data_IF_019564220438
#
_entry.id   IF_019564220438
#
_cell.length_a   1.000
_cell.length_b   1.000
_cell.length_c   1.000
_cell.angle_alpha   90.00
_cell.angle_beta   90.00
_cell.angle_gamma   90.00
#
_symmetry.space_group_name_H-M   'P 1'
#
loop_
_entity.id
_entity.type
_entity.pdbx_description
1 polymer ?
#
# COMPACT_ATOMS: atom_id res chain seq x y z
N UNK A 1 67.24 -25.69 -29.99
CA UNK A 1 66.58 -26.52 -29.16
C UNK A 1 66.64 -27.74 -29.34
N UNK A 2 66.64 -28.64 -27.98
CA UNK A 2 66.73 -30.30 -28.66
C UNK A 2 65.25 -31.27 -28.67
N UNK A 3 64.90 -32.13 -29.39
CA UNK A 3 63.85 -32.77 -29.23
C UNK A 3 63.71 -33.84 -28.36
N UNK A 4 62.50 -33.85 -27.82
CA UNK A 4 62.80 -34.48 -26.51
C UNK A 4 62.27 -36.08 -26.78
N UNK A 5 61.61 -36.57 -27.78
CA UNK A 5 61.54 -37.30 -28.11
C UNK A 5 62.52 -38.06 -28.85
N UNK A 6 63.50 -37.38 -29.81
CA UNK A 6 64.51 -38.22 -30.44
C UNK A 6 65.73 -37.86 -30.17
N UNK A 7 65.92 -37.03 -29.52
CA UNK A 7 67.36 -36.29 -29.08
C UNK A 7 67.89 -35.04 -29.58
N UNK A 8 67.43 -34.83 -31.03
CA UNK A 8 68.18 -34.55 -32.02
C UNK A 8 68.03 -32.68 -31.87
N UNK A 9 69.51 -31.92 -32.09
CA UNK A 9 69.40 -31.05 -31.84
C UNK A 9 69.11 -29.74 -33.13
N UNK A 10 68.17 -29.18 -32.68
CA UNK A 10 67.90 -28.04 -34.00
C UNK A 10 68.29 -26.64 -33.71
N UNK A 11 68.35 -25.96 -34.75
CA UNK A 11 68.88 -24.37 -34.55
C UNK A 11 67.53 -23.49 -34.60
N UNK A 12 67.87 -22.07 -34.46
CA UNK A 12 66.22 -21.13 -34.69
C UNK A 12 65.34 -21.71 -35.62
N UNK A 13 65.85 -22.46 -36.85
CA UNK A 13 64.72 -22.83 -37.95
C UNK A 13 65.08 -24.44 -38.27
N UNK A 14 63.93 -25.20 -38.20
CA UNK A 14 63.34 -26.22 -38.64
C UNK A 14 62.75 -27.18 -37.37
N UNK A 15 62.78 -26.55 -36.34
CA UNK A 15 62.54 -27.57 -35.24
C UNK A 15 61.23 -28.38 -35.70
N UNK A 16 60.33 -26.36 -36.04
CA UNK A 16 58.47 -27.29 -36.25
C UNK A 16 58.13 -28.15 -37.17
N UNK A 17 59.40 -27.88 -38.55
CA UNK A 17 58.84 -29.08 -39.39
C UNK A 17 59.44 -30.11 -39.08
N UNK A 18 60.20 -30.62 -38.15
CA UNK A 18 61.08 -31.84 -37.74
C UNK A 18 59.61 -32.31 -36.74
N UNK A 19 58.79 -31.77 -36.12
CA UNK A 19 58.41 -32.27 -35.47
C UNK A 19 56.80 -33.11 -36.08
N UNK A 20 56.72 -32.82 -37.38
CA UNK A 20 56.12 -33.54 -38.38
C UNK A 20 56.40 -35.12 -38.29
N UNK A 21 58.03 -35.56 -38.30
CA UNK A 21 58.40 -36.80 -38.61
C UNK A 21 57.65 -37.79 -37.04
N UNK A 22 57.30 -36.88 -36.03
CA UNK A 22 56.40 -37.89 -34.54
C UNK A 22 55.27 -37.53 -35.18
N UNK A 23 54.52 -37.12 -36.12
CA UNK A 23 53.23 -37.04 -36.34
C UNK A 23 51.98 -35.83 -35.18
N UNK A 24 52.85 -35.27 -34.85
CA UNK A 24 52.45 -34.08 -33.56
C UNK A 24 52.71 -32.42 -33.92
N UNK A 25 51.55 -31.60 -33.90
CA UNK A 25 51.69 -30.13 -34.33
C UNK A 25 52.36 -29.75 -32.91
N UNK A 26 53.11 -28.51 -32.81
CA UNK A 26 54.03 -27.45 -32.67
C UNK A 26 53.41 -27.16 -31.02
N UNK A 27 51.78 -26.75 -31.20
CA UNK A 27 51.36 -26.78 -29.75
C UNK A 27 51.06 -27.79 -29.19
N UNK A 28 50.67 -29.19 -29.88
CA UNK A 28 50.26 -30.24 -28.83
C UNK A 28 51.79 -30.79 -28.16
N UNK A 29 53.21 -30.73 -28.95
CA UNK A 29 54.76 -30.80 -28.44
C UNK A 29 54.94 -30.12 -27.33
N UNK A 30 54.33 -28.98 -27.38
CA UNK A 30 54.57 -27.73 -26.07
C UNK A 30 53.51 -28.16 -25.27
N UNK A 31 52.23 -28.60 -25.02
CA UNK A 31 51.06 -28.74 -24.51
C UNK A 31 51.75 -30.01 -23.60
N UNK A 32 52.41 -30.30 -23.97
CA UNK A 32 52.71 -32.26 -23.49
C UNK A 32 54.01 -32.38 -22.65
N UNK A 33 54.81 -31.77 -23.74
CA UNK A 33 56.29 -32.00 -22.95
C UNK A 33 56.61 -30.69 -22.34
N UNK A 34 56.48 -28.99 -22.69
CA UNK A 34 57.11 -28.00 -22.08
C UNK A 34 56.08 -27.31 -21.22
N UNK A 35 54.93 -27.84 -21.28
CA UNK A 35 53.82 -26.87 -20.41
C UNK A 35 54.14 -27.03 -18.84
N UNK A 36 54.02 -25.90 -18.29
CA UNK A 36 53.86 -26.06 -16.80
C UNK A 36 52.70 -25.54 -16.43
N UNK A 37 52.14 -25.58 -15.25
CA UNK A 37 50.91 -25.28 -14.64
C UNK A 37 50.69 -23.57 -14.60
N UNK A 38 49.86 -23.09 -14.81
CA UNK A 38 49.13 -21.95 -14.93
C UNK A 38 49.48 -21.36 -16.29
N UNK A 39 50.44 -21.98 -17.33
CA UNK A 39 50.83 -21.47 -18.69
C UNK A 39 49.22 -21.82 -19.62
N UNK A 40 49.30 -20.66 -20.22
CA UNK A 40 48.27 -20.84 -21.21
C UNK A 40 46.81 -20.26 -20.43
N UNK A 41 46.95 -19.39 -19.35
CA UNK A 41 45.83 -18.85 -18.86
C UNK A 41 45.89 -17.67 -18.66
N UNK A 42 44.98 -16.72 -18.65
CA UNK A 42 45.13 -15.51 -18.90
C UNK A 42 45.28 -14.80 -17.26
N UNK A 43 46.54 -13.96 -16.61
CA UNK A 43 46.65 -14.03 -15.49
C UNK A 43 45.47 -12.78 -14.88
N UNK A 44 44.81 -12.29 -15.52
CA UNK A 44 43.38 -11.13 -15.35
C UNK A 44 42.38 -11.58 -15.18
N UNK A 45 41.53 -12.80 -16.01
CA UNK A 45 40.58 -12.94 -15.95
C UNK A 45 40.00 -14.23 -16.30
N UNK A 46 41.30 -15.25 -15.92
CA UNK A 46 41.16 -17.00 -16.14
C UNK A 46 41.04 -17.82 -17.30
N UNK A 47 40.73 -17.06 -18.45
CA UNK A 47 40.29 -17.78 -19.65
C UNK A 47 41.69 -18.23 -20.49
N UNK A 48 41.33 -19.02 -21.44
CA UNK A 48 42.69 -19.76 -22.14
C UNK A 48 43.29 -18.62 -22.85
N UNK A 49 44.03 -18.32 -23.44
CA UNK A 49 45.18 -17.51 -24.14
C UNK A 49 45.21 -17.83 -25.53
N UNK A 50 45.78 -17.21 -25.97
CA UNK A 50 46.47 -17.61 -27.38
C UNK A 50 48.03 -18.13 -27.59
N UNK A 51 48.20 -19.38 -28.08
CA UNK A 51 49.45 -19.82 -28.20
C UNK A 51 50.36 -19.11 -28.97
N UNK A 52 51.43 -18.48 -28.81
CA UNK A 52 52.58 -17.70 -30.19
C UNK A 52 53.50 -18.44 -30.56
N UNK A 53 54.36 -19.38 -29.59
CA UNK A 53 54.93 -19.92 -30.91
C UNK A 53 55.68 -20.61 -29.83
N UNK A 54 56.34 -21.94 -30.09
CA UNK A 54 56.98 -22.98 -29.37
C UNK A 54 57.89 -22.25 -28.23
N UNK A 55 58.85 -20.98 -28.57
CA UNK A 55 59.67 -19.95 -27.80
C UNK A 55 59.07 -19.44 -26.46
N UNK A 56 58.00 -18.65 -27.47
CA UNK A 56 57.10 -17.54 -26.47
C UNK A 56 56.07 -18.56 -25.42
N UNK A 57 55.95 -19.46 -25.85
CA UNK A 57 54.67 -20.23 -25.65
C UNK A 57 53.49 -19.73 -25.28
N UNK A 58 52.64 -19.70 -24.47
CA UNK A 58 51.33 -18.92 -24.34
C UNK A 58 50.89 -17.69 -24.37
N UNK A 59 50.40 -16.36 -24.55
CA UNK A 59 50.22 -15.17 -24.38
C UNK A 59 50.28 -15.11 -23.10
N UNK A 60 50.45 -13.97 -22.55
CA UNK A 60 49.91 -13.56 -20.66
C UNK A 60 48.51 -13.40 -20.71
N UNK A 61 48.08 -12.24 -21.78
CA UNK A 61 46.87 -12.04 -21.48
C UNK A 61 45.67 -12.39 -22.95
N UNK A 62 44.45 -12.91 -22.64
CA UNK A 62 43.23 -13.35 -23.35
C UNK A 62 43.07 -11.98 -24.54
N UNK A 63 43.37 -10.60 -24.19
CA UNK A 63 42.45 -9.52 -24.93
C UNK A 63 43.40 -8.30 -24.72
N UNK A 64 43.63 -7.84 -25.11
CA UNK A 64 44.37 -6.16 -25.22
C UNK A 64 43.33 -5.82 -23.67
N UNK A 65 41.96 -5.91 -23.79
CA UNK A 65 41.51 -5.50 -22.79
C UNK A 65 42.15 -6.07 -21.26
N UNK A 66 42.41 -7.52 -21.49
CA UNK A 66 42.70 -8.00 -20.08
C UNK A 66 44.49 -7.46 -20.12
N UNK A 67 45.19 -6.90 -21.05
CA UNK A 67 46.86 -6.36 -20.88
C UNK A 67 46.12 -5.03 -20.24
N UNK A 68 45.26 -4.27 -20.67
CA UNK A 68 45.25 -2.99 -20.48
C UNK A 68 44.68 -2.67 -19.10
N UNK A 69 44.19 -4.08 -18.67
CA UNK A 69 43.99 -4.05 -16.80
C UNK A 69 45.05 -4.81 -16.17
N UNK A 70 45.79 -5.02 -16.66
CA UNK A 70 46.96 -6.02 -15.59
C UNK A 70 47.70 -4.71 -14.63
N UNK A 71 47.86 -5.28 -13.68
CA UNK A 71 47.98 -3.82 -12.56
C UNK A 71 49.19 -3.61 -12.93
N UNK A 72 50.35 -3.85 -13.22
CA UNK A 72 51.65 -3.07 -13.80
C UNK A 72 51.16 -2.15 -15.05
N UNK A 73 50.56 -2.09 -15.56
CA UNK A 73 50.12 -0.95 -17.21
C UNK A 73 49.15 -0.28 -15.56
N UNK A 74 48.25 -0.31 -15.23
CA UNK A 74 47.53 0.34 -14.53
C UNK A 74 48.39 0.89 -13.61
N UNK A 75 49.12 0.81 -13.00
CA UNK A 75 50.51 1.64 -11.94
C UNK A 75 51.62 2.40 -12.87
N UNK A 76 51.78 1.92 -14.04
CA UNK A 76 52.44 3.08 -14.81
C UNK A 76 51.45 3.84 -15.62
N UNK A 77 50.41 4.04 -16.05
CA UNK A 77 49.28 4.65 -16.53
C UNK A 77 49.11 5.83 -15.05
N UNK A 78 48.89 5.39 -13.97
CA UNK A 78 48.59 6.77 -12.54
C UNK A 78 50.00 6.78 -12.69
N UNK A 79 51.35 6.34 -13.09
CA UNK A 79 52.29 7.74 -12.59
C UNK A 79 52.39 8.96 -13.75
N UNK A 80 52.59 8.32 -15.25
CA UNK A 80 52.40 8.84 -16.21
C UNK A 80 51.19 10.04 -15.94
N UNK A 81 50.26 9.99 -15.61
CA UNK A 81 49.15 10.89 -15.31
C UNK A 81 49.70 12.10 -13.73
N UNK A 82 49.73 11.08 -13.01
CA UNK A 82 50.79 11.94 -11.44
C UNK A 82 51.60 13.53 -12.67
N UNK A 83 52.58 12.67 -13.33
CA UNK A 83 53.94 13.12 -13.51
C UNK A 83 52.87 14.21 -14.99
N UNK A 84 52.32 14.42 -15.71
CA UNK A 84 51.66 14.94 -16.93
C UNK A 84 50.54 16.25 -16.60
N UNK A 85 49.88 15.50 -15.45
CA UNK A 85 48.93 16.36 -14.92
C UNK A 85 48.31 16.42 -13.67
N UNK A 86 49.61 16.31 -12.55
CA UNK A 86 49.44 16.37 -11.23
C UNK A 86 48.37 15.69 -10.11
N UNK A 87 47.55 14.37 -11.15
CA UNK A 87 46.18 13.80 -10.74
C UNK A 87 46.45 12.42 -11.24
N UNK A 88 45.77 11.87 -10.44
CA UNK A 88 45.98 10.06 -10.70
C UNK A 88 44.63 10.13 -11.87
N UNK A 89 43.86 11.26 -12.83
CA UNK A 89 43.15 10.88 -13.51
C UNK A 89 42.77 12.32 -13.91
N UNK A 90 43.18 12.57 -15.29
CA UNK A 90 43.30 13.86 -15.77
C UNK A 90 42.24 14.47 -15.45
N UNK A 91 40.47 13.67 -15.49
CA UNK A 91 39.23 14.07 -15.50
C UNK A 91 38.88 14.50 -13.81
N UNK A 92 39.86 14.46 -12.53
CA UNK A 92 39.94 14.71 -11.49
C UNK A 92 40.37 16.07 -11.54
N UNK A 93 41.36 16.70 -12.72
CA UNK A 93 41.69 17.96 -12.96
C UNK A 93 40.29 18.91 -12.36
N UNK A 94 40.30 19.83 -11.67
CA UNK A 94 39.10 21.25 -11.32
C UNK A 94 38.88 21.56 -12.46
N UNK A 95 39.92 22.04 -13.33
CA UNK A 95 40.14 22.66 -14.33
C UNK A 95 39.20 22.19 -15.71
N UNK A 96 39.82 20.76 -16.16
CA UNK A 96 39.09 19.64 -16.76
C UNK A 96 37.23 19.43 -16.56
N UNK A 97 37.11 19.68 -15.13
CA UNK A 97 35.61 19.51 -14.48
C UNK A 97 34.93 20.12 -14.98
N UNK A 98 35.44 21.66 -14.69
CA UNK A 98 34.61 23.05 -15.15
C UNK A 98 34.46 23.12 -16.70
N UNK A 99 35.51 23.14 -17.26
CA UNK A 99 35.55 23.09 -18.53
C UNK A 99 34.27 22.63 -19.43
N UNK A 100 33.93 20.77 -18.49
CA UNK A 100 33.06 20.05 -19.05
C UNK A 100 31.18 20.59 -18.80
N UNK A 101 31.67 21.38 -17.20
CA UNK A 101 30.49 21.39 -16.58
C UNK A 101 30.30 22.90 -17.23
N UNK A 102 30.96 23.85 -18.15
CA UNK A 102 30.85 24.87 -19.22
C UNK A 102 30.25 24.52 -20.25
N UNK A 103 31.01 23.27 -20.57
CA UNK A 103 29.99 23.21 -22.20
C UNK A 103 28.78 22.62 -21.92
N UNK A 104 28.22 21.71 -20.92
CA UNK A 104 26.71 21.43 -21.14
C UNK A 104 25.88 23.09 -20.53
N UNK A 105 26.91 23.72 -19.76
CA UNK A 105 25.89 24.54 -19.31
C UNK A 105 25.61 25.76 -20.39
N UNK A 106 26.25 25.59 -21.55
CA UNK A 106 25.99 26.45 -22.93
C UNK A 106 24.91 26.06 -23.81
N UNK A 107 24.89 25.24 -23.48
CA UNK A 107 23.88 24.30 -24.22
C UNK A 107 22.19 24.89 -24.04
N UNK A 108 21.95 25.27 -24.93
CA UNK A 108 20.74 25.43 -25.53
C UNK A 108 19.91 24.63 -24.97
N UNK A 109 18.23 24.48 -24.53
CA UNK A 109 17.37 23.70 -24.13
C UNK A 109 16.83 22.79 -25.43
N UNK A 110 16.75 23.31 -26.35
CA UNK A 110 16.72 22.70 -27.90
C UNK A 110 17.65 21.28 -27.90
N UNK A 111 19.00 21.56 -27.90
CA UNK A 111 19.92 20.82 -27.80
C UNK A 111 20.40 19.64 -26.59
N UNK A 112 19.74 20.28 -25.69
CA UNK A 112 19.47 19.47 -24.50
C UNK A 112 18.67 18.00 -24.74
N UNK A 113 17.51 18.91 -25.36
CA UNK A 113 16.41 17.47 -25.59
C UNK A 113 16.97 16.59 -26.83
N UNK A 114 17.77 17.24 -28.12
CA UNK A 114 17.88 16.25 -29.03
C UNK A 114 18.87 15.26 -28.72
N UNK A 115 19.96 15.52 -27.45
CA UNK A 115 21.03 14.76 -26.97
C UNK A 115 20.42 13.63 -26.15
N UNK A 116 19.56 14.15 -25.49
CA UNK A 116 18.10 13.00 -24.68
C UNK A 116 17.68 12.25 -25.68
N UNK A 117 16.71 12.31 -26.70
CA UNK A 117 16.39 11.80 -27.24
C UNK A 117 17.51 11.03 -28.60
N UNK A 118 18.31 10.98 -28.83
CA UNK A 118 19.62 10.65 -29.45
C UNK A 118 20.15 8.99 -28.16
N UNK A 119 19.81 9.57 -27.51
CA UNK A 119 20.21 8.69 -26.32
C UNK A 119 19.74 7.53 -26.11
N UNK A 120 18.08 7.92 -26.20
CA UNK A 120 16.51 6.64 -25.72
C UNK A 120 16.84 6.05 -27.15
N UNK A 121 16.68 6.85 -27.88
CA UNK A 121 16.82 5.51 -29.18
C UNK A 121 17.75 4.68 -29.50
N UNK A 122 18.88 5.63 -29.41
CA UNK A 122 20.13 4.30 -29.32
C UNK A 122 19.68 2.92 -28.62
N UNK A 123 19.70 3.58 -27.25
CA UNK A 123 18.89 2.21 -26.28
C UNK A 123 18.07 1.49 -26.65
N UNK A 124 16.80 2.18 -27.41
CA UNK A 124 15.25 1.33 -27.88
C UNK A 124 15.98 0.56 -29.13
N UNK A 125 17.22 0.74 -29.80
CA UNK A 125 17.97 0.26 -30.90
C UNK A 125 18.63 -0.81 -30.48
N UNK A 126 19.41 -0.43 -29.60
CA UNK A 126 20.15 -1.68 -28.86
C UNK A 126 19.70 -2.80 -27.91
N UNK A 127 18.66 -2.35 -27.27
CA UNK A 127 18.17 -3.21 -26.56
C UNK A 127 16.20 -3.26 -26.15
N UNK A 128 15.87 -2.48 -27.37
CA UNK A 128 14.35 -2.72 -27.22
C UNK A 128 13.72 -2.05 -25.76
N UNK A 129 14.60 -1.18 -25.28
CA UNK A 129 13.93 -0.18 -24.22
C UNK A 129 14.52 1.07 -23.76
N UNK A 130 14.17 2.28 -23.48
CA UNK A 130 14.71 3.57 -23.20
C UNK A 130 15.34 3.95 -22.57
N UNK A 131 15.80 2.70 -21.54
CA UNK A 131 17.04 3.15 -20.57
C UNK A 131 16.79 1.66 -20.11
N UNK A 132 18.89 1.37 -20.42
CA UNK A 132 19.15 0.15 -19.58
C UNK A 132 18.93 -0.28 -18.29
N UNK A 133 18.90 0.73 -17.65
CA UNK A 133 17.74 0.54 -15.83
C UNK A 133 16.68 -0.15 -15.90
N UNK A 134 16.37 -0.17 -17.03
CA UNK A 134 14.55 -1.20 -17.10
C UNK A 134 15.03 -2.80 -17.45
N UNK A 135 16.11 -2.76 -17.80
CA UNK A 135 16.57 -3.95 -18.53
C UNK A 135 16.87 -5.00 -16.51
N UNK A 136 16.07 -6.07 -16.33
CA UNK A 136 16.16 -6.75 -15.43
C UNK A 136 17.79 -7.87 -14.88
N UNK A 137 18.44 -7.62 -16.10
CA UNK A 137 20.16 -8.41 -15.50
C UNK A 137 20.58 -6.86 -14.78
N UNK A 138 20.19 -5.75 -15.25
CA UNK A 138 20.66 -4.90 -14.85
C UNK A 138 20.29 -4.21 -13.51
N UNK A 139 18.84 -4.12 -13.27
CA UNK A 139 18.66 -4.51 -12.24
C UNK A 139 19.17 -5.37 -10.76
N UNK A 140 19.68 -6.71 -11.16
CA UNK A 140 19.64 -7.54 -10.56
C UNK A 140 21.16 -7.29 -9.84
N UNK A 141 22.26 -6.99 -10.65
CA UNK A 141 23.26 -6.42 -11.03
C UNK A 141 23.56 -5.67 -9.84
N UNK A 142 22.78 -4.34 -9.34
CA UNK A 142 22.53 -3.19 -8.88
C UNK A 142 22.18 -3.80 -7.30
N UNK A 143 20.90 -4.56 -7.49
CA UNK A 143 21.19 -5.06 -6.02
C UNK A 143 22.30 -6.06 -5.47
N UNK A 144 22.84 -6.84 -6.19
CA UNK A 144 23.62 -7.50 -5.96
C UNK A 144 25.03 -6.66 -5.18
N UNK A 145 25.05 -5.80 -6.25
CA UNK A 145 26.27 -4.62 -5.78
C UNK A 145 25.97 -3.80 -4.48
N UNK A 146 24.90 -3.79 -4.46
CA UNK A 146 24.37 -2.99 -3.05
C UNK A 146 24.14 -3.70 -1.90
N UNK A 147 23.89 -5.12 -1.86
CA UNK A 147 23.55 -6.01 -0.68
C UNK A 147 25.08 -6.36 -0.46
N UNK A 148 26.39 -6.48 -1.44
CA UNK A 148 27.75 -6.68 -1.04
C UNK A 148 28.70 -5.47 -0.66
N UNK A 149 27.85 -4.59 -0.95
CA UNK A 149 28.60 -2.80 -0.06
C UNK A 149 27.71 -2.32 1.18
N UNK A 150 26.34 -2.93 1.47
CA UNK A 150 25.81 -2.34 2.23
C UNK A 150 24.76 -3.07 3.40
N UNK A 151 24.88 -4.39 2.78
CA UNK A 151 24.12 -5.57 3.26
C UNK A 151 22.12 -5.29 2.92
N UNK A 152 22.21 -4.26 2.29
CA UNK A 152 20.73 -3.97 1.98
C UNK A 152 20.55 -3.86 0.49
N UNK A 153 19.25 -4.15 0.16
CA UNK A 153 18.79 -4.15 -1.50
C UNK A 153 18.96 -2.96 -2.24
N UNK A 154 18.50 -1.63 -1.20
CA UNK A 154 18.49 0.23 -1.82
C UNK A 154 19.44 0.52 -0.64
N UNK A 155 20.46 1.01 -1.35
CA UNK A 155 21.53 2.14 -0.13
C UNK A 155 21.16 2.74 0.92
N UNK A 156 19.45 3.09 0.38
CA UNK A 156 18.95 4.33 0.91
C UNK A 156 18.45 3.12 2.41
N UNK A 157 18.04 2.35 2.67
CA UNK A 157 17.79 1.96 3.85
C UNK A 157 19.04 1.29 4.54
N UNK A 158 20.19 1.27 3.89
CA UNK A 158 21.95 1.70 4.66
C UNK A 158 21.58 2.50 6.01
N UNK A 159 21.83 2.05 7.12
CA UNK A 159 21.71 3.19 8.08
C UNK A 159 23.04 4.18 7.69
N UNK A 160 23.83 3.18 7.51
CA UNK A 160 25.98 4.18 7.30
C UNK A 160 25.30 5.20 5.74
N UNK A 161 24.57 4.67 4.74
CA UNK A 161 24.41 5.96 3.85
C UNK A 161 23.36 7.22 4.85
N UNK A 162 21.88 6.70 5.33
CA UNK A 162 21.60 7.89 5.88
C UNK A 162 21.86 8.56 6.76
N UNK A 163 23.09 8.32 7.15
CA UNK A 163 23.77 9.22 8.53
C UNK A 163 24.89 9.76 7.65
N UNK A 164 25.75 9.26 6.69
CA UNK A 164 26.17 10.08 5.96
C UNK A 164 25.43 11.28 4.73
N UNK A 165 24.12 10.99 4.38
CA UNK A 165 23.32 12.02 4.15
C UNK A 165 23.10 12.94 5.28
N UNK A 166 22.83 12.77 6.26
CA UNK A 166 22.33 13.44 7.18
C UNK A 166 23.61 14.83 7.86
N UNK A 167 24.65 13.99 7.93
CA UNK A 167 25.96 14.99 8.33
C UNK A 167 26.61 15.96 7.20
N UNK A 168 26.60 15.23 5.93
CA UNK A 168 26.83 16.09 4.51
C UNK A 168 25.39 16.96 4.63
N UNK A 169 24.26 17.24 4.96
CA UNK A 169 22.86 18.16 4.79
C UNK A 169 23.14 18.94 6.27
N UNK A 170 23.89 18.41 7.16
CA UNK A 170 23.93 19.28 8.09
C UNK A 170 25.72 20.48 7.99
N UNK A 171 26.69 19.81 7.61
CA UNK A 171 27.64 20.78 7.19
C UNK A 171 27.44 21.76 5.99
N UNK A 172 26.84 21.17 4.63
CA UNK A 172 26.38 21.96 3.87
C UNK A 172 25.20 22.92 3.88
N UNK A 173 24.19 22.80 4.81
CA UNK A 173 23.02 23.41 5.29
C UNK A 173 22.31 23.33 6.19
N UNK A 174 23.03 23.67 7.28
CA UNK A 174 23.19 23.24 8.83
C UNK A 174 21.47 22.71 8.84
N UNK A 175 20.91 22.18 7.98
CA UNK A 175 19.82 21.27 8.48
C UNK A 175 19.71 19.72 7.80
N UNK A 176 19.11 18.47 9.06
CA UNK A 176 19.47 17.27 8.24
C UNK A 176 18.55 16.88 7.25
N UNK A 177 17.84 17.84 6.63
CA UNK A 177 17.12 17.68 5.56
C UNK A 177 17.04 18.80 4.80
N UNK A 178 16.97 18.82 3.36
CA UNK A 178 17.43 19.78 2.24
C UNK A 178 15.86 20.46 2.28
N UNK A 179 15.00 19.75 2.57
CA UNK A 179 13.22 20.57 2.16
C UNK A 179 13.23 21.02 3.37
N UNK A 180 14.16 21.28 4.40
CA UNK A 180 13.94 21.97 5.70
C UNK A 180 14.90 23.35 5.52
N UNK A 181 15.16 23.46 4.50
CA UNK A 181 15.84 24.81 4.33
C UNK A 181 15.12 25.99 3.92
N UNK A 182 15.37 27.61 5.00
CA UNK A 182 14.49 28.40 4.86
C UNK A 182 14.21 28.38 3.09
N UNK A 183 14.91 28.52 1.99
CA UNK A 183 14.46 28.58 0.83
C UNK A 183 14.07 27.36 0.14
N UNK A 184 13.72 26.35 0.69
CA UNK A 184 12.62 25.30 0.31
C UNK A 184 11.11 25.63 0.72
N UNK A 185 11.46 25.81 2.33
CA UNK A 185 10.15 26.35 2.90
C UNK A 185 9.21 27.33 1.96
N UNK A 186 10.33 28.75 1.57
CA UNK A 186 9.52 29.74 1.64
C UNK A 186 9.18 29.56 0.06
N UNK A 187 9.80 28.80 -1.18
CA UNK A 187 9.47 27.83 -2.36
C UNK A 187 7.87 27.07 -1.89
N UNK A 188 7.85 26.63 -1.16
CA UNK A 188 6.85 26.01 -0.80
C UNK A 188 5.93 26.56 -0.68
N UNK A 189 5.54 27.88 0.61
CA UNK A 189 4.76 29.06 0.75
C UNK A 189 4.40 29.77 -0.59
N UNK A 190 4.89 29.90 -1.50
CA UNK A 190 4.89 30.62 -2.39
C UNK A 190 4.09 30.24 -3.66
N UNK A 191 4.35 28.39 -3.44
CA UNK A 191 3.43 27.28 -4.29
C UNK A 191 1.85 27.51 -4.01
N UNK A 192 2.37 27.36 -2.54
CA UNK A 192 0.66 27.26 -1.51
C UNK A 192 0.01 28.45 -1.99
N UNK A 193 0.20 29.39 -1.79
CA UNK A 193 -0.18 30.73 -2.09
C UNK A 193 -0.84 31.03 -3.68
N UNK A 194 0.25 30.98 -4.61
CA UNK A 194 -0.57 31.09 -5.71
C UNK A 194 -1.78 29.81 -5.83
N UNK A 195 -1.47 28.34 -5.46
CA UNK A 195 -2.34 27.69 -5.97
C UNK A 195 -3.76 27.56 -4.68
N UNK A 196 -3.66 27.85 -3.73
CA UNK A 196 -4.95 27.64 -3.01
C UNK A 196 -5.02 29.12 -2.26
N UNK A 197 -4.31 30.27 -2.35
CA UNK A 197 -4.35 31.19 -1.86
C UNK A 197 -4.14 31.10 0.31
N UNK A 198 -3.38 30.54 0.66
CA UNK A 198 -3.10 30.10 1.91
C UNK A 198 -1.68 29.37 1.71
N UNK A 199 -1.01 30.25 3.48
CA UNK A 199 0.23 29.61 3.54
C UNK A 199 0.52 28.11 3.96
N UNK A 200 -0.66 27.29 3.98
CA UNK A 200 -0.40 25.78 4.08
C UNK A 200 -2.02 25.64 3.79
N UNK A 201 -1.64 23.87 2.51
CA UNK A 201 -2.97 23.48 2.35
C UNK A 201 -4.18 23.21 2.35
N UNK A 202 -3.41 22.57 3.93
CA UNK A 202 -4.80 22.33 5.15
C UNK A 202 -5.87 23.19 5.34
N UNK A 203 -5.30 24.59 5.37
CA UNK A 203 -6.00 25.88 5.64
C UNK A 203 -6.78 26.24 4.77
N UNK A 204 -6.88 25.64 3.17
CA UNK A 204 -7.79 26.15 2.23
C UNK A 204 -8.59 25.40 2.22
N UNK A 205 -10.03 25.91 1.16
CA UNK A 205 -11.22 25.15 1.81
C UNK A 205 -11.78 24.22 0.94
N UNK A 206 -11.08 24.67 -0.11
CA UNK A 206 -10.97 23.73 -2.01
C UNK A 206 -10.17 21.78 -0.99
N UNK A 207 -9.36 22.50 -0.49
CA UNK A 207 -8.99 20.59 0.34
C UNK A 207 -9.54 20.47 1.22
N UNK A 208 -10.03 21.17 2.00
CA UNK A 208 -11.31 20.58 2.84
C UNK A 208 -11.92 20.00 2.58
N UNK A 209 -12.87 20.53 1.29
CA UNK A 209 -14.07 19.92 0.49
C UNK A 209 -13.30 18.73 -0.16
N UNK A 210 -12.55 18.93 -0.72
CA UNK A 210 -12.12 17.99 -1.72
C UNK A 210 -11.88 16.73 -0.58
N UNK A 211 -11.22 16.69 0.48
CA UNK A 211 -11.08 15.73 1.63
C UNK A 211 -12.47 14.75 2.05
N UNK A 212 -13.39 15.78 2.25
CA UNK A 212 -15.04 15.47 2.91
C UNK A 212 -15.76 15.14 1.83
N UNK A 213 -15.53 15.41 0.68
CA UNK A 213 -16.17 14.47 -0.35
C UNK A 213 -15.86 13.11 -0.71
N UNK A 214 -14.03 12.93 -0.99
CA UNK A 214 -13.63 11.60 -0.82
C UNK A 214 -13.96 10.68 0.09
N UNK A 215 -14.30 11.64 1.76
CA UNK A 215 -14.91 10.36 2.74
C UNK A 215 -15.91 10.27 2.33
N UNK A 216 -16.92 10.71 1.92
CA UNK A 216 -17.88 10.54 1.85
C UNK A 216 -18.54 9.07 0.73
N UNK A 217 -17.89 9.73 -0.40
CA UNK A 217 -17.90 8.57 -1.46
C UNK A 217 -17.27 7.48 -1.09
N UNK A 218 -16.73 6.81 -0.44
CA UNK A 218 -16.33 5.77 0.15
C UNK A 218 -17.21 5.59 1.11
N UNK A 219 -18.30 5.84 1.58
CA UNK A 219 -19.04 5.37 2.97
C UNK A 219 -20.64 5.28 2.70
N UNK A 220 -20.79 5.84 1.09
CA UNK A 220 -22.24 5.57 0.38
C UNK A 220 -22.35 4.48 0.25
N UNK A 221 -21.54 3.71 -0.40
CA UNK A 221 -21.68 1.80 -0.60
C UNK A 221 -21.96 1.34 1.04
N UNK A 222 -21.57 1.85 2.01
CA UNK A 222 -21.96 0.96 2.90
C UNK A 222 -23.17 1.31 3.66
N UNK A 223 -23.57 2.66 3.56
CA UNK A 223 -24.74 3.58 4.17
C UNK A 223 -25.99 2.93 3.11
N UNK A 224 -25.36 2.37 1.64
CA UNK A 224 -26.64 2.13 0.77
C UNK A 224 -26.84 0.37 1.18
N UNK A 225 -26.20 -0.44 1.85
CA UNK A 225 -26.32 -1.80 1.77
C UNK A 225 -27.20 -1.63 3.51
N UNK A 226 -26.70 -0.93 4.02
CA UNK A 226 -27.08 -0.98 5.44
C UNK A 226 -28.92 -0.39 5.47
N UNK A 227 -29.50 0.32 4.53
CA UNK A 227 -30.66 1.17 4.41
C UNK A 227 -30.92 0.17 3.65
N UNK A 228 -30.58 -0.75 2.72
CA UNK A 228 -30.95 -2.12 1.99
C UNK A 228 -31.84 -2.75 3.22
N UNK A 229 -30.64 -3.43 3.83
CA UNK A 229 -31.07 -4.10 5.07
C UNK A 229 -32.53 -3.56 5.99
N UNK A 230 -32.42 -2.66 5.94
CA UNK A 230 -33.69 -1.73 6.68
C UNK A 230 -35.06 -1.89 5.73
N UNK A 231 -34.82 -1.87 4.62
CA UNK A 231 -36.03 -1.64 3.46
C UNK A 231 -36.41 -0.29 3.52
N UNK A 232 -35.06 0.43 3.38
CA UNK A 232 -34.90 1.99 2.97
C UNK A 232 -34.17 1.95 2.38
N UNK A 233 -34.35 3.44 1.17
CA UNK A 233 -33.83 4.03 0.02
C UNK A 233 -33.42 5.22 0.02
N UNK A 234 -32.36 5.99 0.06
CA UNK A 234 -31.95 7.27 0.24
C UNK A 234 -32.68 8.09 -1.42
N UNK A 235 -33.31 9.05 -0.45
CA UNK A 235 -34.06 10.12 -1.10
C UNK A 235 -33.17 10.59 -2.59
N UNK A 236 -32.05 11.61 -1.48
CA UNK A 236 -31.19 12.40 -1.51
C UNK A 236 -29.76 12.51 -1.09
N UNK A 237 -28.71 12.33 -1.56
CA UNK A 237 -27.53 11.84 -1.68
C UNK A 237 -26.99 12.39 -0.11
N UNK A 238 -26.83 10.67 0.86
CA UNK A 238 -26.16 11.25 1.93
C UNK A 238 -24.64 12.17 2.10
N UNK A 239 -24.92 13.14 2.99
CA UNK A 239 -23.75 13.97 3.11
C UNK A 239 -23.34 14.46 4.37
N UNK A 240 -23.49 13.17 5.94
CA UNK A 240 -22.89 13.82 6.74
C UNK A 240 -24.34 12.50 7.68
N UNK A 241 -23.38 11.65 8.65
CA UNK A 241 -24.01 10.84 9.68
C UNK A 241 -24.80 11.65 11.09
N UNK A 242 -24.61 13.14 11.03
CA UNK A 242 -25.10 13.89 12.31
C UNK A 242 -26.23 14.82 11.14
N UNK A 243 -26.62 14.93 9.78
CA UNK A 243 -27.07 15.75 9.12
C UNK A 243 -28.78 14.40 8.80
N UNK A 244 -29.79 15.37 9.14
CA UNK A 244 -30.80 14.45 8.93
C UNK A 244 -31.30 14.24 7.21
N UNK A 245 -31.22 13.35 7.31
CA UNK A 245 -31.01 12.11 5.33
C UNK A 245 -32.62 12.00 5.38
N UNK A 246 -32.87 12.03 3.83
CA UNK A 246 -34.54 11.97 3.07
C UNK A 246 -34.23 10.53 3.61
N UNK A 247 -35.34 9.99 3.63
CA UNK A 247 -35.59 8.26 3.28
C UNK A 247 -36.93 8.28 2.51
N UNK A 248 -36.90 6.95 1.97
CA UNK A 248 -38.04 6.05 1.44
C UNK A 248 -38.37 4.78 1.98
N UNK A 249 -39.21 4.33 2.74
CA UNK A 249 -39.76 3.21 2.94
C UNK A 249 -39.96 2.03 1.72
N UNK A 250 -39.42 0.97 1.42
CA UNK A 250 -39.53 0.26 0.25
C UNK A 250 -40.94 -0.53 0.51
N UNK A 251 -41.00 -0.90 2.06
CA UNK A 251 -42.67 -1.53 2.07
C UNK A 251 -43.51 -0.25 1.84
N UNK A 252 -43.75 0.82 2.60
CA UNK A 252 -44.95 1.49 2.66
C UNK A 252 -44.93 2.58 1.46
N UNK A 253 -43.78 2.92 0.86
CA UNK A 253 -43.37 3.90 -0.06
C UNK A 253 -43.11 5.43 0.58
N UNK A 254 -43.83 5.52 1.79
CA UNK A 254 -43.71 6.82 2.64
C UNK A 254 -42.44 7.26 2.42
N UNK A 255 -42.27 8.72 2.37
CA UNK A 255 -41.10 8.98 2.61
C UNK A 255 -40.66 10.24 3.87
N UNK A 256 -39.77 9.50 4.33
CA UNK A 256 -39.21 10.25 6.45
C UNK A 256 -38.22 10.94 6.17
N UNK A 257 -37.88 11.33 7.29
CA UNK A 257 -36.17 12.36 7.59
C UNK A 257 -36.11 11.40 9.07
N UNK A 258 -34.99 11.32 9.37
CA UNK A 258 -34.47 10.77 10.37
C UNK A 258 -32.46 11.10 10.37
N UNK A 259 -32.25 11.37 11.24
CA UNK A 259 -30.77 11.02 11.85
C UNK A 259 -30.29 9.83 11.04
N UNK A 260 -28.79 9.54 10.46
CA UNK A 260 -28.13 8.63 10.04
C UNK A 260 -27.97 7.96 11.16
N UNK A 261 -27.67 8.68 12.14
CA UNK A 261 -27.21 8.09 13.81
C UNK A 261 -28.45 6.83 14.51
N UNK A 262 -29.70 7.79 14.19
CA UNK A 262 -30.62 6.95 14.56
C UNK A 262 -30.96 5.80 14.04
N UNK A 263 -30.64 5.58 13.16
CA UNK A 263 -31.14 4.05 11.93
C UNK A 263 -30.22 3.47 12.55
N UNK A 264 -28.26 3.65 12.72
CA UNK A 264 -27.73 2.93 13.42
C UNK A 264 -28.05 2.00 14.33
N UNK A 265 -28.93 2.90 15.27
CA UNK A 265 -29.13 2.49 16.84
C UNK A 265 -30.84 1.94 16.88
N UNK A 266 -31.50 1.60 15.44
CA UNK A 266 -32.49 0.74 15.74
C UNK A 266 -33.81 1.80 15.80
N UNK A 267 -33.66 3.44 16.16
CA UNK A 267 -34.58 4.06 16.31
C UNK A 267 -35.17 4.60 14.83
N UNK A 268 -34.67 4.71 14.31
CA UNK A 268 -34.32 5.77 12.75
C UNK A 268 -35.54 4.54 11.82
N UNK A 269 -36.55 3.70 12.10
CA UNK A 269 -36.81 3.08 11.19
C UNK A 269 -38.42 3.49 10.84
N UNK A 270 -38.79 3.14 9.68
CA UNK A 270 -39.67 3.62 8.84
C UNK A 270 -41.18 4.23 10.35
N UNK A 271 -41.73 5.59 10.01
CA UNK A 271 -42.14 5.53 11.52
C UNK A 271 -43.73 5.26 11.26
N UNK A 272 -43.98 4.81 9.96
CA UNK A 272 -45.17 4.26 9.55
C UNK A 272 -45.79 2.95 9.45
N UNK A 273 -44.24 2.05 9.08
CA UNK A 273 -44.36 0.82 8.95
C UNK A 273 -44.23 0.06 11.12
N UNK A 274 -43.29 1.20 11.47
CA UNK A 274 -42.97 0.87 12.77
C UNK A 274 -43.14 2.10 13.81
N UNK A 275 -44.08 2.51 14.11
CA UNK A 275 -44.95 3.82 14.73
C UNK A 275 -44.33 3.59 16.35
N UNK A 276 -43.41 4.75 16.78
CA UNK A 276 -42.82 4.61 17.94
C UNK A 276 -43.89 4.88 19.04
N UNK A 277 -45.41 5.05 19.27
CA UNK A 277 -45.90 5.51 20.47
C UNK A 277 -47.18 4.65 20.52
N UNK A 278 -46.69 3.53 20.09
CA UNK A 278 -48.38 2.61 20.18
C UNK A 278 -47.45 1.09 20.32
N UNK A 279 -47.75 0.29 21.50
CA UNK A 279 -47.35 -0.85 21.17
C UNK A 279 -47.51 -1.89 20.50
N UNK A 280 -47.06 -2.45 19.33
CA UNK A 280 -47.87 -3.59 18.37
C UNK A 280 -48.66 -4.63 18.77
N UNK A 281 -47.80 -5.11 20.14
CA UNK A 281 -48.78 -6.14 20.76
C UNK A 281 -49.42 -5.73 21.16
N UNK A 282 -50.17 -4.99 21.94
CA UNK A 282 -51.10 -4.20 22.44
C UNK A 282 -52.55 -4.46 21.44
N UNK A 283 -51.83 -3.52 20.38
CA UNK A 283 -52.88 -3.65 19.41
C UNK A 283 -53.54 -4.47 18.83
N UNK A 284 -52.01 -5.69 18.25
CA UNK A 284 -52.75 -6.96 17.80
C UNK A 284 -53.62 -7.91 18.74
N UNK A 285 -53.29 -7.62 19.99
CA UNK A 285 -54.09 -8.28 21.07
C UNK A 285 -55.72 -7.56 21.20
N UNK A 286 -55.40 -6.25 20.50
CA UNK A 286 -56.64 -5.52 20.56
C UNK A 286 -57.83 -6.14 19.57
N UNK A 287 -56.82 -6.29 18.29
CA UNK A 287 -57.44 -6.82 17.25
C UNK A 287 -58.06 -7.73 17.20
N UNK A 288 -57.62 -9.10 18.01
CA UNK A 288 -58.20 -9.99 18.06
C UNK A 288 -59.33 -10.46 18.81
N UNK A 289 -59.38 -9.55 19.89
CA UNK A 289 -60.18 -9.25 20.76
C UNK A 289 -61.57 -8.83 20.08
N UNK A 290 -60.85 -7.66 19.20
CA UNK A 290 -62.53 -7.34 18.53
C UNK A 290 -62.81 -7.92 17.64
N UNK A 291 -61.77 -9.11 16.83
CA UNK A 291 -62.39 -10.19 15.59
C UNK A 291 -63.32 -11.40 16.33
N UNK A 292 -62.78 -11.54 17.72
CA UNK A 292 -63.89 -12.77 18.48
C UNK A 292 -65.54 -11.38 18.78
N UNK A 293 -65.34 -10.57 18.16
CA UNK A 293 -66.77 -9.55 18.57
C UNK A 293 -67.26 -9.22 20.06
N UNK A 294 -65.68 -9.08 20.69
CA UNK A 294 -66.18 -8.18 22.22
C UNK A 294 -65.55 -6.98 22.35
N UNK A 295 -66.19 -6.44 22.88
CA UNK A 295 -66.00 -4.47 23.13
C UNK A 295 -65.34 -5.00 24.21
N UNK A 296 -64.22 -4.01 24.24
CA UNK A 296 -63.33 -3.80 25.64
C UNK A 296 -62.57 -1.86 25.45
N UNK A 297 -62.22 -1.56 26.39
CA UNK A 297 -61.75 -0.70 26.85
C UNK A 297 -60.10 -0.70 26.41
N UNK A 298 -59.14 0.13 26.27
CA UNK A 298 -58.23 0.37 25.97
C UNK A 298 -57.34 1.62 27.31
N UNK A 299 -56.16 1.48 27.70
CA UNK A 299 -54.92 2.06 28.43
C UNK A 299 -55.94 2.80 29.74
N UNK A 300 -56.54 1.79 30.27
CA UNK A 300 -57.24 2.21 31.58
C UNK A 300 -56.47 2.41 32.50
N UNK A 301 -56.54 3.67 33.49
CA UNK A 301 -55.45 4.14 34.66
C UNK A 301 -56.60 4.13 35.60
N UNK A 302 -57.86 4.03 35.61
CA UNK A 302 -58.67 4.32 36.93
C UNK A 302 -59.38 2.78 37.52
N UNK A 303 -59.06 2.13 36.97
CA UNK A 303 -59.45 0.47 37.65
C UNK A 303 -58.06 0.46 39.03
N UNK A 304 -56.93 0.40 38.92
CA UNK A 304 -55.99 0.08 39.74
C UNK A 304 -54.89 1.52 40.22
N UNK A 305 -55.47 2.28 40.33
CA UNK A 305 -54.23 3.24 40.05
C UNK A 305 -53.12 3.27 41.03
N UNK A 306 -52.02 3.74 40.93
CA UNK A 306 -51.67 4.59 39.54
C UNK A 306 -51.13 3.79 38.17
N UNK A 307 -51.59 2.32 38.33
CA UNK A 307 -51.17 1.24 37.34
C UNK A 307 -51.84 2.03 36.42
N UNK A 308 -51.78 1.43 34.63
CA UNK A 308 -52.44 1.49 34.09
C UNK A 308 -52.70 -0.15 33.29
N UNK A 309 -54.20 -0.13 32.89
CA UNK A 309 -54.31 -1.50 32.36
C UNK A 309 -54.30 -1.69 30.46
N UNK A 310 -53.79 -2.21 30.10
CA UNK A 310 -53.32 -2.24 28.36
C UNK A 310 -55.06 -2.53 27.92
N UNK A 311 -55.56 -3.92 28.11
CA UNK A 311 -56.99 -3.92 27.80
C UNK A 311 -58.00 -4.38 28.78
N UNK A 312 -58.91 -3.69 29.00
CA UNK A 312 -60.39 -4.24 29.98
C UNK A 312 -61.80 -4.39 29.39
N UNK A 313 -61.80 -5.19 29.97
CA UNK A 313 -63.21 -6.05 29.12
C UNK A 313 -64.35 -5.85 30.41
N UNK A 314 -65.61 -4.94 30.33
CA UNK A 314 -66.35 -4.53 31.57
C UNK A 314 -66.98 -6.35 31.76
N UNK A 315 -67.74 -6.54 30.71
CA UNK A 315 -68.77 -7.48 30.85
C UNK A 315 -68.30 -8.72 31.22
N UNK A 316 -67.20 -9.19 31.19
CA UNK A 316 -66.25 -10.28 31.40
C UNK A 316 -65.84 -10.13 33.01
N UNK A 317 -65.73 -8.97 33.22
CA UNK A 317 -64.54 -8.54 34.38
C UNK A 317 -63.37 -8.97 34.05
N UNK A 318 -62.65 -8.77 32.76
CA UNK A 318 -61.25 -9.72 32.54
C UNK A 318 -60.64 -7.91 31.86
N UNK A 319 -59.09 -8.43 32.61
CA UNK A 319 -58.51 -7.70 32.16
C UNK A 319 -57.07 -8.13 31.49
N UNK A 320 -56.74 -7.54 30.27
CA UNK A 320 -55.31 -8.34 29.39
C UNK A 320 -54.37 -7.31 29.85
N UNK A 321 -52.95 -7.72 30.18
CA UNK A 321 -51.37 -7.03 29.98
C UNK A 321 -50.58 -7.70 28.89
N UNK A 322 -50.32 -6.37 27.95
CA UNK A 322 -49.12 -7.49 26.94
C UNK A 322 -47.92 -6.93 27.47
N UNK A 323 -46.89 -7.67 28.36
CA UNK A 323 -45.62 -7.48 28.31
C UNK A 323 -44.59 -7.63 27.84
N UNK A 324 -43.70 -6.53 27.12
CA UNK A 324 -42.52 -7.00 26.91
C UNK A 324 -41.38 -7.00 27.35
N UNK A 325 -40.42 -8.19 27.23
CA UNK A 325 -39.60 -8.54 27.70
C UNK A 325 -38.30 -7.66 28.37
N UNK A 326 -38.06 -6.97 27.44
CA UNK A 326 -37.20 -5.65 27.99
C UNK A 326 -37.81 -4.91 28.81
N UNK A 327 -38.95 -4.32 28.59
CA UNK A 327 -39.48 -3.39 29.16
C UNK A 327 -39.66 -3.85 30.10
N UNK A 328 -40.54 -4.58 30.79
CA UNK A 328 -41.21 -5.03 31.90
C UNK A 328 -40.06 -6.05 32.65
N UNK A 329 -39.09 -5.87 32.26
CA UNK A 329 -37.75 -6.29 33.47
C UNK A 329 -37.23 -5.62 34.15
N UNK A 330 -36.88 -6.45 35.29
CA UNK A 330 -35.89 -5.14 36.31
C UNK A 330 -35.17 -4.78 35.48
N UNK A 331 -34.31 -5.17 34.53
CA UNK A 331 -33.26 -4.20 34.03
C UNK A 331 -33.72 -3.01 33.14
N UNK A 332 -34.94 -2.77 33.11
CA UNK A 332 -35.58 -1.65 32.53
C UNK A 332 -35.81 -0.81 33.85
N UNK A 333 -35.92 -1.44 34.86
CA UNK A 333 -36.27 -0.18 36.07
C UNK A 333 -37.35 -1.06 36.91
N UNK A 334 -38.20 -2.00 36.17
CA UNK A 334 -39.28 -2.30 36.78
C UNK A 334 -39.27 -3.07 38.53
N UNK A 335 -40.10 -2.50 39.66
CA UNK A 335 -40.03 -3.57 40.49
C UNK A 335 -39.85 -5.34 39.99
N UNK A 336 -39.39 -5.91 40.85
CA UNK A 336 -39.48 -7.66 40.45
C UNK A 336 -40.95 -8.27 41.06
N UNK A 337 -41.94 -7.46 41.51
CA UNK A 337 -43.21 -8.32 41.82
C UNK A 337 -44.28 -7.05 41.03
N UNK A 338 -43.70 -6.24 40.05
CA UNK A 338 -44.69 -5.18 39.37
C UNK A 338 -46.05 -6.13 38.68
N UNK A 339 -45.28 -7.31 38.25
CA UNK A 339 -46.33 -8.28 37.62
C UNK A 339 -47.71 -8.83 38.20
N UNK A 340 -47.03 -9.64 39.58
CA UNK A 340 -47.73 -9.69 40.81
C UNK A 340 -48.75 -8.80 41.40
N UNK A 341 -48.22 -7.47 41.13
CA UNK A 341 -49.19 -6.59 42.19
C UNK A 341 -50.18 -6.11 41.06
N UNK A 342 -49.95 -6.43 40.12
CA UNK A 342 -51.05 -5.60 38.75
C UNK A 342 -51.73 -7.15 39.54
N UNK A 343 -51.79 -8.41 39.12
CA UNK A 343 -52.54 -9.50 39.12
C UNK A 343 -53.27 -8.97 40.69
N UNK A 344 -52.82 -8.60 41.84
CA UNK A 344 -53.15 -8.84 42.97
C UNK A 344 -54.06 -7.59 43.21
N UNK A 345 -53.92 -6.59 42.25
CA UNK A 345 -55.26 -5.42 42.49
C UNK A 345 -56.43 -6.04 41.68
N UNK A 346 -55.73 -6.31 40.40
CA UNK A 346 -57.15 -6.67 39.72
C UNK A 346 -57.76 -7.67 40.43
N UNK A 347 -57.52 -8.82 41.07
CA UNK A 347 -58.27 -9.37 41.85
C UNK A 347 -58.99 -9.02 43.08
N UNK A 348 -58.41 -8.40 43.56
CA UNK A 348 -58.82 -7.21 44.79
C UNK A 348 -60.32 -6.54 44.20
N UNK A 349 -60.55 -6.26 42.87
CA UNK A 349 -61.60 -5.94 42.02
C UNK A 349 -62.47 -6.47 41.17
N UNK A 350 -62.72 -8.25 41.94
CA UNK A 350 -63.05 -9.13 41.08
C UNK A 350 -63.08 -9.36 39.72
N UNK A 351 -61.52 -8.63 38.70
CA UNK A 351 -61.05 -8.46 37.90
C UNK A 351 -60.10 -10.03 37.74
N UNK A 352 -60.70 -11.22 36.70
CA UNK A 352 -59.45 -11.61 36.21
C UNK A 352 -58.45 -10.93 35.19
N UNK A 353 -56.97 -10.61 35.62
CA UNK A 353 -55.70 -10.12 34.82
C UNK A 353 -54.90 -11.49 33.67
N UNK A 354 -54.93 -11.22 32.52
CA UNK A 354 -54.51 -12.63 31.97
C UNK A 354 -53.33 -11.70 31.35
N UNK A 355 -51.70 -11.84 32.13
CA UNK A 355 -50.78 -11.58 31.00
C UNK A 355 -50.39 -12.11 30.15
N UNK A 356 -49.83 -11.36 29.13
CA UNK A 356 -49.21 -11.98 27.95
C UNK A 356 -48.10 -11.69 27.70
N UNK A 357 -46.79 -12.49 27.69
CA UNK A 357 -45.89 -12.05 27.27
C UNK A 357 -45.09 -11.66 26.09
N UNK A 358 -44.45 -11.35 25.68
CA UNK A 358 -43.56 -10.85 24.34
C UNK A 358 -43.59 -11.95 23.23
N UNK A 359 -42.69 -12.87 23.92
CA UNK A 359 -42.37 -13.83 23.27
C UNK A 359 -43.71 -14.84 23.45
N UNK A 360 -44.25 -14.84 24.28
CA UNK A 360 -46.08 -15.83 24.29
C UNK A 360 -46.27 -15.64 23.09
N UNK A 361 -46.83 -14.33 22.67
CA UNK A 361 -47.42 -13.56 21.34
C UNK A 361 -47.00 -13.77 20.32
N UNK A 362 -45.71 -14.06 20.19
CA UNK A 362 -44.96 -13.38 18.80
C UNK A 362 -44.74 -14.80 18.16
N UNK A 363 -44.86 -16.27 19.28
CA UNK A 363 -44.13 -17.24 19.12
C UNK A 363 -45.02 -18.61 19.23
N UNK A 364 -46.35 -18.48 20.14
CA UNK A 364 -46.83 -19.44 20.78
C UNK A 364 -48.12 -19.03 20.77
N UNK A 365 -48.79 -18.39 19.33
CA UNK A 365 -50.08 -17.90 19.10
C UNK A 365 -51.06 -20.10 19.27
N UNK A 366 -50.73 -21.07 18.82
CA UNK A 366 -51.27 -22.28 18.42
C UNK A 366 -51.19 -22.49 19.61
N UNK A 367 -52.52 -22.33 20.69
CA UNK A 367 -52.72 -22.71 21.47
C UNK A 367 -54.35 -23.34 21.63
#
# INVERSE_FOLDING_TARGET
MKCIICGKIFSNKGFSAHLKVHNMLVKEYFDTYLKTAGIGICEICGKSTKFLSIKKGYSRFCSNKCSNNAPSVLTKRENTWMLKYGAKHPAKKEEIKNKVKQTWTLKSLKEKQIISRKRKNTCIKRYGVSSTNQLAEVKDKKKITCLKNYGVVNPMQSVVVQQKIKNNNLDKYGVTCTLNTKESIEKKKQTWLKNYGVTHPAKSDIIKRKKISKFFDKRIPAVAVFLKNLNLSLVEPYTSAQSVIKLRCNICKAQFESLYFYLQQGYGKCPYCYPRYKSIGEQSIGNFIKDLSIDYIQNVKNIIPPLEIDIYIPEKKIAVEYNGLYWHSEKAGKDKNYHLNKLKLCSEKDIRLIQIFEDEWLFKQDI
#
